data_IF_248840574928
#
_entry.id   IF_248840574928
#
_cell.length_a   1.000
_cell.length_b   1.000
_cell.length_c   1.000
_cell.angle_alpha   90.00
_cell.angle_beta   90.00
_cell.angle_gamma   90.00
#
_symmetry.space_group_name_H-M   'P 1'
#
loop_
_entity.id
_entity.type
_entity.pdbx_description
1 polymer ?
#
# COMPACT_ATOMS: atom_id res chain seq x y z
N UNK A 1 -3.43 9.82 -5.84
CA UNK A 1 -2.45 9.24 -6.24
C UNK A 1 -1.41 10.10 -7.44
N UNK A 2 -2.03 10.99 -8.08
CA UNK A 2 -1.09 11.72 -8.90
C UNK A 2 -0.06 12.49 -8.19
N UNK A 3 -0.45 13.45 -7.04
CA UNK A 3 0.47 13.88 -6.63
C UNK A 3 1.96 12.79 -5.83
N UNK A 4 1.45 11.83 -5.46
CA UNK A 4 2.60 10.85 -4.78
C UNK A 4 3.32 10.35 -5.52
N UNK A 5 3.04 10.04 -6.87
CA UNK A 5 3.99 9.39 -8.17
C UNK A 5 4.82 10.95 -8.37
N UNK A 6 4.47 11.92 -9.00
CA UNK A 6 4.97 12.80 -9.20
C UNK A 6 5.88 13.44 -7.90
N UNK A 7 6.16 13.11 -6.80
CA UNK A 7 6.73 13.52 -5.94
C UNK A 7 7.80 12.40 -6.14
N UNK A 8 7.23 11.28 -6.01
CA UNK A 8 8.74 10.21 -6.07
C UNK A 8 9.08 10.37 -7.22
N UNK A 9 8.75 10.44 -8.34
CA UNK A 9 9.70 10.58 -9.52
C UNK A 9 10.50 11.79 -9.55
N UNK A 10 10.28 12.28 -8.76
CA UNK A 10 11.12 14.30 -8.27
C UNK A 10 12.01 14.04 -7.69
N UNK A 11 11.96 13.12 -6.25
CA UNK A 11 12.79 12.48 -5.59
C UNK A 11 13.51 11.81 -6.10
N UNK A 12 13.70 11.28 -6.53
CA UNK A 12 14.73 9.74 -7.53
C UNK A 12 15.11 10.65 -8.36
N UNK A 13 14.76 11.83 -8.69
CA UNK A 13 15.48 12.73 -9.75
C UNK A 13 16.42 13.60 -8.94
N UNK A 14 16.12 14.15 -8.19
CA UNK A 14 17.07 14.80 -7.48
C UNK A 14 18.44 13.88 -6.67
N UNK A 15 18.02 12.48 -6.00
CA UNK A 15 18.48 11.63 -5.76
C UNK A 15 19.82 11.34 -6.97
N UNK A 16 19.55 11.12 -8.03
CA UNK A 16 20.00 10.95 -9.11
C UNK A 16 21.32 11.81 -8.90
N UNK A 17 21.34 13.09 -9.11
CA UNK A 17 21.72 14.34 -9.22
C UNK A 17 22.14 14.50 -7.81
N UNK A 18 22.73 13.78 -7.39
CA UNK A 18 23.48 13.60 -5.97
C UNK A 18 22.80 14.95 -4.35
N UNK A 19 21.78 15.04 -4.88
CA UNK A 19 20.93 16.00 -3.02
C UNK A 19 21.08 14.58 -2.75
N UNK A 20 21.44 15.14 -1.46
CA UNK A 20 21.54 14.44 -0.12
C UNK A 20 20.52 15.31 0.73
N UNK A 21 19.41 14.23 1.21
CA UNK A 21 18.49 14.02 2.34
C UNK A 21 18.76 13.67 3.63
N UNK A 22 17.93 13.65 4.46
CA UNK A 22 18.15 13.05 5.51
C UNK A 22 18.62 11.64 5.32
N UNK A 23 19.75 11.07 6.25
CA UNK A 23 20.03 9.92 6.19
C UNK A 23 19.12 8.77 6.62
N UNK A 24 18.27 8.71 7.32
CA UNK A 24 17.22 7.89 8.22
C UNK A 24 15.99 8.78 7.48
N UNK A 25 15.44 8.61 6.81
CA UNK A 25 13.98 9.02 6.63
C UNK A 25 12.56 8.45 6.61
N UNK A 26 13.07 6.88 7.55
CA UNK A 26 11.51 5.89 7.78
C UNK A 26 11.54 5.81 9.27
N UNK A 27 12.69 5.71 10.31
CA UNK A 27 12.39 4.84 11.10
C UNK A 27 13.32 5.99 12.28
N UNK A 28 13.88 6.94 11.71
CA UNK A 28 14.42 8.22 12.66
C UNK A 28 13.00 8.52 14.09
N UNK A 29 13.39 9.21 15.26
CA UNK A 29 12.55 9.81 16.00
C UNK A 29 11.82 11.25 15.21
N UNK A 30 12.25 11.86 14.05
CA UNK A 30 11.67 12.65 13.23
C UNK A 30 11.22 12.04 12.05
N UNK A 31 11.69 10.91 11.31
CA UNK A 31 11.47 10.31 10.52
C UNK A 31 9.87 10.26 9.91
N UNK A 32 9.42 9.26 8.93
CA UNK A 32 8.30 8.79 8.29
C UNK A 32 7.59 8.39 9.28
N UNK A 33 7.82 7.71 9.49
CA UNK A 33 7.07 6.74 10.80
C UNK A 33 6.99 7.16 12.03
N UNK A 34 7.32 8.17 12.67
CA UNK A 34 7.27 9.03 13.69
C UNK A 34 6.22 9.95 13.72
N UNK A 35 5.80 10.53 12.06
CA UNK A 35 4.57 11.28 12.03
C UNK A 35 3.08 10.41 11.81
N UNK A 36 2.97 9.16 12.20
CA UNK A 36 1.87 8.46 11.24
C UNK A 36 1.76 7.78 13.08
N UNK A 37 2.57 7.24 13.60
CA UNK A 37 2.19 6.64 14.89
C UNK A 37 3.51 6.55 16.37
N UNK A 38 3.45 6.65 17.44
CA UNK A 38 4.09 6.88 18.68
C UNK A 38 5.05 5.43 18.65
N UNK A 39 4.16 4.61 18.52
CA UNK A 39 4.89 2.84 18.41
C UNK A 39 5.22 2.30 17.11
N UNK A 40 5.89 2.42 16.68
CA UNK A 40 6.39 2.39 15.24
C UNK A 40 7.46 0.97 15.52
N UNK A 41 7.19 -0.16 14.67
CA UNK A 41 8.39 -1.40 14.46
C UNK A 41 8.80 -1.20 13.65
N UNK A 42 9.51 -0.60 12.93
CA UNK A 42 10.59 -0.72 11.92
C UNK A 42 11.31 -1.99 11.43
N UNK A 43 11.57 -2.64 12.14
CA UNK A 43 12.12 -4.13 12.17
C UNK A 43 11.21 -4.48 11.37
N UNK A 44 10.04 -4.47 10.78
CA UNK A 44 9.36 -5.09 10.19
C UNK A 44 9.12 -5.25 8.89
N UNK A 45 9.54 -4.08 8.67
CA UNK A 45 9.43 -3.62 6.99
C UNK A 45 10.21 -4.58 6.28
N UNK A 46 11.46 -4.96 6.92
CA UNK A 46 12.05 -6.37 5.75
C UNK A 46 12.18 -7.92 6.91
N UNK A 47 11.32 -8.01 7.65
CA UNK A 47 10.94 -9.30 8.66
C UNK A 47 10.42 -10.42 7.04
N UNK A 48 11.04 -11.35 7.05
CA UNK A 48 10.91 -12.21 6.44
C UNK A 48 11.53 -12.26 4.95
N UNK A 49 12.44 -10.93 4.59
CA UNK A 49 12.55 -10.62 3.08
C UNK A 49 12.85 -11.28 2.44
N UNK A 50 12.60 -11.92 1.10
CA UNK A 50 12.91 -12.93 0.31
C UNK A 50 12.71 -14.24 0.60
N UNK A 51 12.05 -14.28 1.83
CA UNK A 51 11.16 -16.06 1.80
C UNK A 51 10.01 -15.66 1.94
N UNK A 52 9.13 -14.87 1.85
CA UNK A 52 7.76 -15.35 1.52
C UNK A 52 7.74 -14.74 0.04
N UNK A 53 6.13 -15.15 -0.30
CA UNK A 53 6.13 -14.50 -1.72
C UNK A 53 6.03 -13.10 -1.81
N UNK A 54 5.96 -12.51 -2.92
CA UNK A 54 6.20 -10.80 -2.79
C UNK A 54 4.69 -10.56 -2.58
N UNK A 55 3.89 -9.33 -1.75
CA UNK A 55 3.11 -9.25 -1.08
C UNK A 55 2.15 -8.61 -2.41
N UNK A 56 2.87 -8.34 -4.02
CA UNK A 56 1.80 -8.13 -5.15
C UNK A 56 1.13 -9.17 -5.39
N UNK A 57 1.52 -10.41 -4.79
CA UNK A 57 0.87 -11.31 -4.96
C UNK A 57 -0.61 -11.59 -4.15
N UNK A 58 -0.66 -10.65 -3.17
CA UNK A 58 -1.69 -10.33 -1.82
C UNK A 58 -2.63 -9.28 -3.20
N UNK A 59 -2.47 -8.45 -4.07
CA UNK A 59 -2.82 -7.61 -4.44
C UNK A 59 -4.50 -7.58 -4.37
N UNK A 60 -5.28 -7.34 -4.32
CA UNK A 60 -7.15 -7.54 -4.47
C UNK A 60 -7.24 -6.39 -5.56
N UNK A 61 -7.84 -7.25 -6.45
CA UNK A 61 -8.53 -6.67 -8.05
C UNK A 61 -9.94 -6.52 -7.88
N UNK A 62 -10.22 -5.27 -8.02
CA UNK A 62 -11.87 -4.79 -7.64
C UNK A 62 -12.61 -5.10 -8.76
N UNK A 63 -13.68 -5.25 -8.23
CA UNK A 63 -14.92 -6.10 -9.84
C UNK A 63 -15.71 -4.70 -10.11
N UNK A 64 -15.52 -3.70 -8.62
CA UNK A 64 -16.37 -2.51 -9.16
C UNK A 64 -15.75 -0.87 -8.63
N UNK A 65 -16.40 -0.33 -9.52
CA UNK A 65 -15.79 1.23 -9.36
C UNK A 65 -16.17 2.03 -8.30
N UNK A 66 -16.55 1.12 -6.93
CA UNK A 66 -16.62 1.68 -5.46
C UNK A 66 -15.99 1.74 -4.61
N UNK A 67 -15.77 2.10 -3.47
CA UNK A 67 -15.12 1.87 -2.43
C UNK A 67 -15.65 0.56 -1.49
N UNK A 68 -14.43 -0.38 -1.39
CA UNK A 68 -14.10 -1.56 -0.71
C UNK A 68 -14.55 -1.06 0.37
N UNK A 69 -15.94 -1.40 0.97
CA UNK A 69 -16.48 -1.98 2.08
C UNK A 69 -15.40 -3.36 2.32
N UNK A 70 -15.21 -3.71 4.07
CA UNK A 70 -15.12 -5.08 3.88
C UNK A 70 -15.38 -6.07 3.21
N UNK A 71 -15.08 -7.32 3.18
CA UNK A 71 -15.55 -8.64 2.20
C UNK A 71 -16.67 -8.91 3.19
N UNK A 72 -17.83 -8.85 2.05
CA UNK A 72 -19.11 -9.64 2.13
C UNK A 72 -20.75 -8.85 1.98
N UNK A 73 -20.46 -7.72 1.33
CA UNK A 73 -21.50 -6.60 1.57
C UNK A 73 -22.34 -6.95 -0.24
N UNK A 74 -21.12 -6.36 -1.15
CA UNK A 74 -20.96 -6.97 -2.57
C UNK A 74 -21.47 -8.31 -3.19
N UNK A 75 -20.79 -8.84 -2.50
CA UNK A 75 -20.33 -10.00 -3.39
C UNK A 75 -21.80 -11.00 -3.13
N UNK A 76 -22.56 -11.40 -1.90
CA UNK A 76 -23.23 -12.11 -1.72
C UNK A 76 -24.37 -12.05 -2.42
N UNK A 77 -25.11 -10.81 -3.29
CA UNK A 77 -26.04 -10.62 -3.95
C UNK A 77 -25.64 -10.99 -5.50
N UNK A 78 -24.50 -11.02 -6.02
CA UNK A 78 -24.40 -11.78 -7.30
C UNK A 78 -24.20 -13.45 -7.79
N UNK A 79 -24.63 -13.92 -5.81
CA UNK A 79 -24.46 -15.43 -6.08
C UNK A 79 -25.30 -16.12 -5.70
N UNK A 80 -26.77 -15.06 -5.71
CA UNK A 80 -27.64 -16.12 -5.49
C UNK A 80 -27.55 -16.02 -7.13
N UNK A 81 -28.15 -17.76 -7.06
CA UNK A 81 -28.87 -18.53 -8.11
C UNK A 81 -30.05 -17.77 -9.50
N UNK A 82 -29.40 -17.76 -10.43
CA UNK A 82 -30.45 -17.15 -11.22
C UNK A 82 -31.77 -18.43 -11.39
N UNK A 83 -32.66 -18.50 -10.17
CA UNK A 83 -33.12 -19.05 -10.05
C UNK A 83 -34.88 -18.77 -10.40
N UNK A 84 -35.10 -18.78 -11.89
CA UNK A 84 -36.43 -18.81 -12.01
C UNK A 84 -36.88 -17.30 -12.77
N UNK A 85 -36.68 -17.05 -13.50
CA UNK A 85 -37.38 -16.12 -14.58
C UNK A 85 -38.00 -16.85 -16.15
N UNK A 86 -38.92 -18.33 -15.73
CA UNK A 86 -39.91 -18.36 -16.42
C UNK A 86 -40.81 -17.54 -16.95
#
# INVERSE_FOLDING_TARGET
PDNAARCGVEAALLAAEGYVGTRDGVAGSRAFLAGYTDDAHPGELLAGWGERPLEIMATSLKPHACCPLQPNGAGRRAQAPQAARL
#
